data_IF_223731323508
#
_entry.id   IF_223731323508
#
_cell.length_a   1.000
_cell.length_b   1.000
_cell.length_c   1.000
_cell.angle_alpha   90.00
_cell.angle_beta   90.00
_cell.angle_gamma   90.00
#
_symmetry.space_group_name_H-M   'P 1'
#
loop_
_entity.id
_entity.type
_entity.pdbx_description
1 polymer ?
#
# COMPACT_ATOMS: atom_id res chain seq x y z
N UNK A 1 -11.51 -3.35 14.88
CA UNK A 1 -12.02 -2.56 13.31
C UNK A 1 -13.21 -3.38 12.90
N UNK A 2 -13.63 -4.17 14.08
CA UNK A 2 -15.06 -4.73 14.18
C UNK A 2 -16.04 -3.43 14.22
N UNK A 3 -15.73 -2.38 15.41
CA UNK A 3 -16.88 -1.14 15.76
C UNK A 3 -17.09 -0.86 14.29
N UNK A 4 -16.20 -0.44 13.44
CA UNK A 4 -16.53 0.20 12.08
C UNK A 4 -17.53 -0.69 10.61
N UNK A 5 -16.81 -1.72 11.07
CA UNK A 5 -17.68 -3.23 10.53
C UNK A 5 -19.14 -3.11 10.81
N UNK A 6 -19.25 -3.04 11.99
CA UNK A 6 -20.98 -3.17 12.80
C UNK A 6 -21.68 -1.67 12.34
N UNK A 7 -21.00 -0.33 12.46
CA UNK A 7 -21.41 0.81 12.37
C UNK A 7 -22.30 0.54 10.35
N UNK A 8 -21.36 0.25 9.74
CA UNK A 8 -21.31 0.05 8.38
C UNK A 8 -22.39 -0.77 8.08
N UNK A 9 -22.19 -2.32 8.48
CA UNK A 9 -23.35 -3.14 7.92
C UNK A 9 -24.54 -3.18 8.58
N UNK A 10 -24.65 -3.07 9.91
CA UNK A 10 -25.88 -3.48 10.72
C UNK A 10 -26.67 -1.96 11.30
N UNK A 11 -25.59 -0.73 11.11
CA UNK A 11 -26.40 -0.10 11.93
C UNK A 11 -25.64 0.56 13.47
N UNK A 12 -25.87 1.63 13.49
CA UNK A 12 -25.72 2.22 15.13
C UNK A 12 -26.17 3.50 15.42
N UNK A 13 -26.63 4.00 16.88
CA UNK A 13 -26.91 4.89 17.60
C UNK A 13 -27.62 6.11 16.21
N UNK A 14 -26.88 7.03 16.08
CA UNK A 14 -27.06 8.29 14.83
C UNK A 14 -26.53 7.68 13.22
N UNK A 15 -25.69 6.75 12.81
CA UNK A 15 -25.23 6.51 11.87
C UNK A 15 -25.27 4.95 11.53
N UNK A 16 -25.76 4.65 10.27
CA UNK A 16 -25.89 3.82 9.56
C UNK A 16 -25.65 3.40 8.14
N UNK A 17 -26.00 2.47 7.33
CA UNK A 17 -25.64 1.79 5.89
C UNK A 17 -26.72 2.97 5.28
N UNK A 18 -26.31 3.23 4.10
CA UNK A 18 -27.17 4.33 3.46
C UNK A 18 -28.04 4.23 2.72
N UNK A 19 -28.83 2.41 3.08
CA UNK A 19 -30.27 2.21 2.77
C UNK A 19 -31.05 1.38 4.05
N UNK A 20 -30.33 2.20 5.21
CA UNK A 20 -31.40 1.64 6.09
C UNK A 20 -31.14 3.24 7.09
N UNK A 21 -32.82 3.20 7.10
CA UNK A 21 -33.07 5.11 8.59
C UNK A 21 -32.39 4.83 9.62
N UNK A 22 -31.59 5.81 9.63
CA UNK A 22 -30.74 5.96 11.45
C UNK A 22 -31.84 5.62 12.67
N UNK A 23 -31.92 4.74 13.20
CA UNK A 23 -33.06 3.99 14.52
C UNK A 23 -32.61 4.99 15.34
N UNK A 24 -34.42 5.31 15.68
CA UNK A 24 -34.68 6.12 17.07
C UNK A 24 -33.70 5.94 18.80
N UNK A 25 -32.55 5.45 18.47
CA UNK A 25 -32.25 4.84 19.36
C UNK A 25 -30.94 6.15 19.83
N UNK A 26 -31.67 6.51 21.33
CA UNK A 26 -30.47 8.09 21.95
C UNK A 26 -29.61 7.24 22.81
N UNK A 27 -29.26 6.01 22.80
CA UNK A 27 -28.40 5.76 24.29
C UNK A 27 -27.15 5.62 23.28
N UNK A 28 -26.07 4.98 24.03
CA UNK A 28 -24.62 4.89 23.87
C UNK A 28 -24.97 2.99 23.40
N UNK A 29 -23.98 2.80 22.29
CA UNK A 29 -23.90 1.43 21.44
C UNK A 29 -23.77 0.32 22.97
N UNK A 30 -24.53 -0.71 22.54
CA UNK A 30 -24.25 -1.47 24.01
C UNK A 30 -23.05 -2.90 22.94
N UNK A 31 -22.93 -2.64 21.64
CA UNK A 31 -21.79 -3.70 21.65
C UNK A 31 -20.45 -3.06 21.52
N UNK A 32 -20.17 -1.94 21.27
CA UNK A 32 -18.83 -1.05 21.53
C UNK A 32 -18.55 0.25 21.98
N UNK A 33 -18.05 0.34 22.86
CA UNK A 33 -18.08 1.37 23.75
C UNK A 33 -17.29 2.54 23.06
N UNK A 34 -16.51 2.39 21.74
CA UNK A 34 -16.05 3.08 20.60
C UNK A 34 -16.76 3.43 19.51
N UNK A 35 -18.04 3.07 19.37
CA UNK A 35 -18.59 3.25 18.47
C UNK A 35 -19.07 4.88 18.08
N UNK A 36 -19.65 5.77 19.41
CA UNK A 36 -19.40 6.97 19.28
C UNK A 36 -18.70 7.89 18.40
N UNK A 37 -17.43 7.63 19.56
CA UNK A 37 -16.44 8.37 18.40
C UNK A 37 -16.19 7.93 17.12
N UNK A 38 -16.17 7.08 16.59
CA UNK A 38 -16.51 6.82 15.04
C UNK A 38 -17.63 6.75 14.21
N UNK A 39 -19.10 7.20 15.34
CA UNK A 39 -19.91 7.63 14.54
C UNK A 39 -19.80 9.48 14.35
N UNK A 40 -18.81 10.18 15.35
CA UNK A 40 -18.74 11.30 15.23
C UNK A 40 -17.50 11.92 13.89
N UNK A 41 -17.11 10.62 14.10
CA UNK A 41 -15.69 10.98 12.95
C UNK A 41 -16.48 10.67 11.26
N UNK A 42 -17.70 10.10 11.23
CA UNK A 42 -18.19 9.62 10.00
C UNK A 42 -18.76 10.81 9.88
N UNK A 43 -19.70 11.17 10.47
CA UNK A 43 -20.78 12.60 10.83
C UNK A 43 -20.03 13.77 9.96
N UNK A 44 -18.95 13.58 10.57
CA UNK A 44 -18.02 14.74 10.36
C UNK A 44 -17.04 14.77 8.83
N UNK A 45 -17.16 13.66 8.42
CA UNK A 45 -15.88 13.37 7.02
C UNK A 45 -17.01 13.65 6.05
N UNK A 46 -18.66 13.29 6.63
CA UNK A 46 -19.62 13.25 5.42
C UNK A 46 -19.87 15.20 4.64
N UNK A 47 -19.61 16.04 6.34
CA UNK A 47 -19.88 17.19 5.97
C UNK A 47 -18.81 18.15 5.57
N UNK A 48 -17.59 17.62 6.24
CA UNK A 48 -16.32 18.29 6.22
C UNK A 48 -15.95 18.89 4.59
N UNK A 49 -15.99 20.40 4.76
CA UNK A 49 -15.16 20.71 2.79
C UNK A 49 -13.95 20.71 2.96
N UNK A 50 -13.38 20.88 3.85
CA UNK A 50 -11.88 20.98 4.03
C UNK A 50 -11.03 19.45 4.22
N UNK A 51 -11.90 18.24 3.76
CA UNK A 51 -11.79 16.68 4.10
C UNK A 51 -11.10 16.87 2.48
N UNK A 52 -10.57 17.11 1.10
CA UNK A 52 -10.44 16.61 0.29
C UNK A 52 -8.83 17.70 -0.10
N UNK A 53 -8.70 18.69 0.55
CA UNK A 53 -7.73 19.60 0.56
C UNK A 53 -6.60 18.70 1.97
N UNK A 54 -6.76 18.13 2.36
CA UNK A 54 -5.91 17.64 3.72
C UNK A 54 -5.79 18.29 4.79
N UNK A 55 -6.07 19.47 5.20
CA UNK A 55 -6.00 20.05 6.00
C UNK A 55 -7.28 20.35 7.68
N UNK A 56 -7.70 18.97 7.61
CA UNK A 56 -8.59 18.69 8.75
C UNK A 56 -8.04 17.46 8.96
N UNK A 57 -7.44 17.55 10.46
CA UNK A 57 -7.20 16.36 11.31
C UNK A 57 -8.31 15.28 11.71
N UNK A 58 -9.59 15.64 12.03
CA UNK A 58 -10.56 14.35 12.32
C UNK A 58 -10.60 13.64 10.69
N UNK A 59 -10.82 14.27 9.58
CA UNK A 59 -10.72 13.23 8.30
C UNK A 59 -9.72 12.92 8.36
N UNK A 60 -8.40 13.85 8.50
CA UNK A 60 -6.87 12.56 8.28
C UNK A 60 -7.21 10.88 9.04
N UNK A 61 -7.67 11.48 10.59
CA UNK A 61 -7.99 9.99 11.56
C UNK A 61 -9.01 9.26 11.17
N UNK A 62 -9.86 9.46 10.05
CA UNK A 62 -11.12 8.90 9.35
C UNK A 62 -10.32 8.07 8.05
N UNK A 63 -9.64 9.04 7.57
CA UNK A 63 -8.93 8.47 6.42
C UNK A 63 -8.15 7.13 6.80
N UNK A 64 -7.13 7.59 7.95
CA UNK A 64 -6.00 6.54 8.56
C UNK A 64 -7.12 5.26 8.53
N UNK A 65 -8.44 5.19 9.33
CA UNK A 65 -8.93 4.46 9.98
C UNK A 65 -9.72 3.06 8.47
N UNK A 66 -9.75 4.30 7.56
CA UNK A 66 -10.62 3.51 6.80
C UNK A 66 -9.23 2.56 5.57
N UNK A 67 -8.12 3.12 5.86
CA UNK A 67 -6.68 2.74 5.02
C UNK A 67 -6.61 1.35 5.49
N UNK A 68 -6.61 1.63 6.90
CA UNK A 68 -6.42 0.40 7.95
C UNK A 68 -7.26 -0.65 7.69
N UNK A 69 -8.87 -0.34 8.24
CA UNK A 69 -9.73 -1.30 7.25
C UNK A 69 -9.22 -1.89 5.85
N UNK A 70 -9.18 -1.14 4.91
CA UNK A 70 -9.27 -1.93 3.84
C UNK A 70 -7.63 -2.89 3.33
N UNK A 71 -6.76 -2.47 4.50
CA UNK A 71 -5.44 -3.64 4.38
C UNK A 71 -5.84 -4.82 4.90
N UNK A 72 -6.22 -5.02 6.20
CA UNK A 72 -6.74 -6.07 6.58
C UNK A 72 -8.27 -7.29 5.94
N UNK A 73 -8.89 -6.09 5.74
CA UNK A 73 -10.09 -6.68 5.46
C UNK A 73 -10.25 -7.78 3.77
N UNK A 74 -10.51 -9.00 3.99
CA UNK A 74 -10.45 -9.82 2.89
C UNK A 74 -12.14 -9.41 1.79
N UNK A 75 -12.99 -9.30 2.66
CA UNK A 75 -14.40 -9.15 1.52
C UNK A 75 -13.87 -7.94 0.72
N UNK A 76 -13.62 -8.02 -0.70
CA UNK A 76 -13.59 -6.94 -1.03
C UNK A 76 -15.01 -6.62 -1.50
N UNK A 77 -15.81 -7.35 -2.24
CA UNK A 77 -16.79 -6.94 -3.12
C UNK A 77 -18.39 -6.77 -1.54
N UNK A 78 -18.33 -7.13 -0.81
CA UNK A 78 -19.28 -7.92 -0.26
C UNK A 78 -19.23 -6.54 1.40
N UNK A 79 -18.16 -5.83 1.01
CA UNK A 79 -17.72 -5.01 2.52
C UNK A 79 -18.28 -3.70 2.43
N UNK A 80 -19.20 -3.27 3.45
CA UNK A 80 -20.28 -1.98 3.35
C UNK A 80 -19.54 -0.97 3.61
N UNK A 81 -18.03 -1.18 4.46
CA UNK A 81 -16.89 0.07 4.70
C UNK A 81 -16.96 1.28 3.69
N UNK A 82 -16.64 2.17 3.81
CA UNK A 82 -16.77 3.08 2.41
C UNK A 82 -15.22 3.15 2.72
N UNK A 83 -15.18 3.04 0.48
CA UNK A 83 -13.34 3.49 0.00
C UNK A 83 -12.63 1.89 0.64
N UNK A 84 -12.88 1.12 1.19
CA UNK A 84 -12.68 0.34 1.28
C UNK A 84 -11.58 -1.22 -0.41
N UNK A 85 -12.64 -0.79 -0.84
CA UNK A 85 -12.70 -1.63 -2.30
C UNK A 85 -11.63 -0.15 -3.16
N UNK A 86 -12.02 0.92 -3.27
CA UNK A 86 -11.24 1.64 -3.69
C UNK A 86 -9.78 2.11 -3.14
N UNK A 87 -9.69 1.80 -1.77
CA UNK A 87 -7.87 1.50 -1.10
C UNK A 87 -7.19 0.45 -1.54
N UNK A 88 -8.31 -0.88 -1.72
CA UNK A 88 -7.45 -2.25 -1.98
C UNK A 88 -7.37 -2.32 -3.50
N UNK A 89 -7.98 -1.44 -4.42
CA UNK A 89 -7.58 -1.41 -5.97
C UNK A 89 -6.23 -0.04 -5.91
N UNK A 90 -6.36 0.67 -5.08
CA UNK A 90 -4.83 1.34 -5.22
C UNK A 90 -3.87 0.48 -5.08
N UNK A 91 -3.81 0.16 -3.90
CA UNK A 91 -2.19 -1.00 -3.41
C UNK A 91 -2.44 -1.85 -4.11
N UNK A 92 -3.38 -2.80 -4.66
CA UNK A 92 -3.12 -3.82 -6.38
C UNK A 92 -2.40 -3.08 -7.17
N UNK A 93 -2.79 -1.78 -7.44
CA UNK A 93 -1.91 -0.76 -8.82
C UNK A 93 -1.12 -0.71 -8.09
N UNK A 94 -0.38 0.07 -7.02
CA UNK A 94 0.95 0.45 -6.58
C UNK A 94 1.48 -0.71 -6.84
N UNK A 95 1.37 -1.95 -5.98
CA UNK A 95 1.96 -3.01 -6.23
C UNK A 95 2.27 -3.48 -7.51
N UNK A 96 1.42 -3.54 -8.95
CA UNK A 96 1.74 -4.19 -9.75
C UNK A 96 3.03 -2.39 -10.56
N UNK A 97 2.83 -1.83 -9.98
CA UNK A 97 3.76 -0.78 -10.70
C UNK A 97 5.00 -1.23 -9.88
N UNK A 98 5.17 -1.42 -8.40
CA UNK A 98 6.95 -1.76 -8.10
C UNK A 98 7.25 -3.11 -8.36
N UNK A 99 6.12 -4.04 -9.00
CA UNK A 99 6.43 -5.50 -9.16
C UNK A 99 7.25 -5.48 -10.72
N UNK A 100 6.62 -3.93 -11.92
CA UNK A 100 6.97 -3.87 -13.07
C UNK A 100 9.02 -3.19 -12.92
N UNK A 101 8.76 -2.27 -11.60
CA UNK A 101 9.87 -1.36 -11.41
C UNK A 101 11.00 -2.32 -10.94
N UNK A 102 10.56 -3.41 -10.52
CA UNK A 102 11.31 -4.65 -9.59
C UNK A 102 12.37 -4.97 -10.63
N UNK A 103 10.89 -5.64 -11.98
CA UNK A 103 11.91 -6.67 -13.00
C UNK A 103 12.60 -5.86 -13.81
N UNK A 104 12.26 -4.41 -14.05
CA UNK A 104 13.33 -3.17 -14.82
C UNK A 104 14.94 -3.72 -14.13
N UNK A 105 14.85 -3.26 -12.76
CA UNK A 105 15.89 -3.53 -11.65
C UNK A 105 17.07 -4.97 -12.11
N UNK A 106 16.38 -5.71 -11.65
CA UNK A 106 16.79 -7.06 -11.80
C UNK A 106 17.42 -7.10 -13.40
N UNK A 107 16.58 -6.94 -14.37
CA UNK A 107 17.54 -6.73 -15.89
C UNK A 107 18.88 -6.11 -15.74
N UNK A 108 18.49 -4.96 -14.79
CA UNK A 108 19.73 -3.67 -15.17
C UNK A 108 20.98 -4.62 -14.04
N UNK A 109 20.81 -5.12 -12.93
CA UNK A 109 21.63 -5.36 -12.05
C UNK A 109 22.17 -7.08 -12.79
N UNK A 110 21.74 -7.34 -13.52
CA UNK A 110 22.44 -8.73 -14.25
C UNK A 110 22.58 -8.51 -15.49
N UNK A 111 22.48 -7.82 -16.21
CA UNK A 111 23.47 -7.04 -17.23
C UNK A 111 24.88 -6.07 -16.84
N UNK A 112 24.54 -5.47 -16.07
CA UNK A 112 25.82 -4.38 -15.01
C UNK A 112 26.95 -5.88 -14.77
N UNK A 113 26.39 -6.99 -14.02
CA UNK A 113 26.97 -8.26 -13.43
C UNK A 113 27.35 -9.34 -14.49
N UNK A 114 26.97 -9.58 -15.73
CA UNK A 114 27.63 -9.82 -17.07
C UNK A 114 28.44 -8.98 -17.70
N UNK A 115 28.14 -7.55 -17.99
CA UNK A 115 29.59 -6.62 -18.22
C UNK A 115 30.62 -6.82 -17.06
N UNK A 116 30.27 -6.87 -16.22
CA UNK A 116 31.50 -7.05 -15.03
C UNK A 116 31.94 -8.18 -15.41
N UNK A 117 32.16 -9.32 -15.71
CA UNK A 117 32.26 -10.38 -15.60
C UNK A 117 32.97 -10.77 -16.86
N UNK A 118 32.81 -10.31 -17.88
CA UNK A 118 33.49 -9.85 -18.87
C UNK A 118 34.77 -8.84 -19.44
N UNK A 119 34.23 -7.97 -18.42
CA UNK A 119 35.58 -7.02 -18.42
C UNK A 119 36.80 -7.95 -17.30
N UNK A 120 36.73 -8.59 -16.69
CA UNK A 120 37.61 -9.25 -15.19
C UNK A 120 37.67 -10.48 -16.86
N UNK A 121 37.11 -11.29 -17.34
CA UNK A 121 37.86 -12.21 -18.28
C UNK A 121 38.54 -11.62 -19.32
N UNK A 122 37.94 -10.11 -19.92
CA UNK A 122 39.14 -9.58 -20.92
C UNK A 122 40.37 -9.34 -20.28
N UNK A 123 40.27 -8.26 -19.21
CA UNK A 123 41.70 -8.15 -18.71
C UNK A 123 42.58 -9.49 -18.33
N UNK A 124 41.85 -10.19 -17.68
CA UNK A 124 43.20 -12.07 -17.82
C UNK A 124 43.61 -11.99 -18.53
N UNK A 125 42.89 -11.87 -20.06
CA UNK A 125 43.57 -12.55 -21.24
C UNK A 125 44.09 -11.29 -21.83
N UNK A 126 44.39 -10.27 -21.74
CA UNK A 126 45.07 -9.55 -21.61
C UNK A 126 46.58 -9.36 -21.45
N UNK A 127 46.32 -9.44 -19.93
CA UNK A 127 47.50 -9.99 -18.57
C UNK A 127 48.14 -11.28 -19.30
N UNK A 128 47.57 -12.66 -18.93
CA UNK A 128 48.24 -13.51 -19.57
C UNK A 128 49.22 -13.53 -21.15
N UNK A 129 48.39 -12.67 -22.34
CA UNK A 129 49.33 -12.52 -23.47
C UNK A 129 50.16 -11.35 -23.23
N UNK A 130 50.51 -10.55 -22.21
CA UNK A 130 51.78 -10.09 -22.31
C UNK A 130 52.44 -10.95 -21.11
N UNK A 131 52.37 -11.52 -20.36
CA UNK A 131 53.29 -12.17 -19.88
C UNK A 131 53.66 -13.52 -21.14
N UNK A 132 53.08 -13.81 -22.05
CA UNK A 132 54.23 -14.99 -22.59
C UNK A 132 54.28 -14.17 -23.89
N UNK A 133 54.32 -12.85 -24.10
CA UNK A 133 55.04 -12.43 -25.21
C UNK A 133 56.71 -11.69 -24.10
N UNK A 134 56.39 -10.88 -22.81
CA UNK A 134 57.88 -10.93 -21.95
C UNK A 134 58.52 -12.25 -21.71
N UNK A 135 58.12 -13.88 -21.85
CA UNK A 135 58.52 -14.86 -21.66
C UNK A 135 59.32 -15.01 -22.96
N UNK A 136 59.27 -14.71 -24.19
CA UNK A 136 59.56 -14.68 -25.56
C UNK A 136 61.03 -14.50 -25.59
N UNK A 137 61.45 -13.50 -24.82
CA UNK A 137 62.57 -12.46 -24.82
C UNK A 137 63.77 -12.81 -24.13
N UNK A 138 63.82 -13.67 -23.34
CA UNK A 138 64.74 -14.20 -22.57
C UNK A 138 65.18 -15.46 -23.33
N UNK A 139 65.36 -15.49 -24.64
CA UNK A 139 66.38 -16.75 -25.28
C UNK A 139 67.05 -16.25 -25.99
N UNK A 140 68.34 -16.04 -25.55
CA UNK A 140 69.66 -15.54 -25.98
C UNK A 140 70.51 -16.36 -25.04
#
# INVERSE_FOLDING_TARGET
MECLQHICTEGCTSVGPHDMVPGKKKGPCSKFSTCQGIQQLINHFATCKKRVNGGCLRCKRMWQLLRLHSSICEQSDSCKVPLCRQFKLKILQEKKKDDLRWKLLVKKVVSAKTISSLSLTKRRKEEDQREKLGLRGYRL
#
